data_IF_107795714156
#
_entry.id   IF_107795714156
#
_cell.length_a   1.000
_cell.length_b   1.000
_cell.length_c   1.000
_cell.angle_alpha   90.00
_cell.angle_beta   90.00
_cell.angle_gamma   90.00
#
_symmetry.space_group_name_H-M   'P 1'
#
loop_
_entity.id
_entity.type
_entity.pdbx_description
1 polymer ?
#
# COMPACT_ATOMS: atom_id res chain seq x y z
N UNK A 1 -4.91 16.19 21.43
CA UNK A 1 -3.82 17.10 20.85
C UNK A 1 -4.25 17.23 19.50
N UNK A 2 -4.63 18.45 19.11
CA UNK A 2 -4.85 18.98 18.25
C UNK A 2 -3.40 18.82 17.00
N UNK A 3 -3.48 18.13 16.42
CA UNK A 3 -2.66 18.22 15.02
C UNK A 3 -2.30 19.34 14.48
N UNK A 4 -1.96 20.66 14.98
CA UNK A 4 -2.32 21.82 14.44
C UNK A 4 -1.22 21.90 13.33
N UNK A 5 -1.77 22.83 12.51
CA UNK A 5 -0.89 22.73 11.22
C UNK A 5 0.28 22.24 10.84
N UNK A 6 1.03 21.39 9.59
CA UNK A 6 1.90 21.49 9.27
C UNK A 6 2.90 21.73 8.88
N UNK A 7 3.00 22.72 9.82
CA UNK A 7 4.30 23.16 9.43
C UNK A 7 5.26 22.04 8.69
N UNK A 8 5.63 22.45 7.74
CA UNK A 8 6.69 21.96 6.83
C UNK A 8 7.93 22.36 7.38
N UNK A 9 7.75 20.96 8.01
CA UNK A 9 9.55 20.86 8.39
C UNK A 9 10.76 20.34 7.13
N UNK A 10 11.41 21.12 6.70
CA UNK A 10 12.32 21.12 6.10
C UNK A 10 13.11 19.79 6.71
N UNK A 11 13.85 18.41 5.92
CA UNK A 11 14.90 17.98 6.56
C UNK A 11 16.27 18.51 6.68
N UNK A 12 16.54 18.22 8.35
CA UNK A 12 17.57 18.60 8.24
C UNK A 12 18.84 17.96 7.44
N UNK A 13 20.01 18.99 6.69
CA UNK A 13 20.63 18.04 6.19
C UNK A 13 21.77 17.81 6.83
N UNK A 14 22.05 18.04 8.44
CA UNK A 14 23.35 17.35 8.91
C UNK A 14 22.89 16.28 9.39
N UNK A 15 21.41 15.53 9.46
CA UNK A 15 21.05 14.59 10.06
C UNK A 15 21.04 13.57 8.96
N UNK A 16 21.50 12.09 9.53
CA UNK A 16 21.31 10.68 8.55
C UNK A 16 19.36 10.86 7.80
N UNK A 17 19.99 10.40 6.48
CA UNK A 17 18.42 10.22 6.01
C UNK A 17 18.47 8.88 5.48
N UNK A 18 17.72 8.18 5.34
CA UNK A 18 16.67 6.60 4.84
C UNK A 18 15.78 6.80 3.57
N UNK A 19 16.12 6.43 2.62
CA UNK A 19 15.68 6.58 1.46
C UNK A 19 14.58 5.53 0.88
N UNK A 20 13.49 5.07 1.15
CA UNK A 20 12.41 4.38 0.78
C UNK A 20 12.04 4.30 -0.77
N UNK A 21 12.42 3.65 -1.58
CA UNK A 21 12.33 3.90 -3.07
C UNK A 21 11.36 2.54 -3.19
N UNK A 22 10.63 2.81 -4.28
CA UNK A 22 9.16 2.25 -4.16
C UNK A 22 9.09 2.01 -6.15
N UNK A 23 8.90 0.92 -6.49
CA UNK A 23 8.54 0.88 -7.72
C UNK A 23 7.19 0.17 -8.06
N UNK A 24 6.21 0.74 -8.41
CA UNK A 24 5.20 0.15 -8.69
C UNK A 24 5.26 -0.80 -10.32
N UNK A 25 5.05 -1.81 -10.22
CA UNK A 25 5.28 -3.26 -11.12
C UNK A 25 3.82 -3.06 -11.90
N UNK A 26 3.06 -3.26 -11.40
CA UNK A 26 1.45 -3.82 -12.45
C UNK A 26 0.38 -3.30 -10.71
N UNK A 27 -0.28 -2.57 -11.16
CA UNK A 27 -1.60 -2.20 -10.51
C UNK A 27 -3.04 -2.84 -11.31
N UNK A 28 -3.05 -3.11 -12.25
CA UNK A 28 -3.99 -3.63 -13.34
C UNK A 28 -5.15 -4.48 -12.98
N UNK A 29 -4.91 -5.35 -11.91
CA UNK A 29 -5.65 -6.33 -11.37
C UNK A 29 -6.91 -5.84 -9.93
N UNK A 30 -5.55 -5.33 -9.25
CA UNK A 30 -6.23 -4.62 -8.05
C UNK A 30 -6.93 -3.39 -8.88
N UNK A 31 -6.91 -2.47 -9.14
CA UNK A 31 -7.66 -1.65 -9.86
C UNK A 31 -8.92 -2.33 -10.33
N UNK A 32 -8.91 -3.15 -11.07
CA UNK A 32 -10.01 -4.14 -11.70
C UNK A 32 -10.98 -4.65 -11.05
N UNK A 33 -10.53 -5.23 -9.51
CA UNK A 33 -11.11 -5.94 -8.72
C UNK A 33 -11.48 -4.70 -7.51
N UNK A 34 -11.12 -3.91 -7.32
CA UNK A 34 -11.63 -2.20 -7.03
C UNK A 34 -12.87 -1.97 -7.49
N UNK A 35 -12.58 -1.57 -8.54
CA UNK A 35 -13.97 -1.75 -9.52
C UNK A 35 -14.93 -2.16 -9.66
N UNK A 36 -15.00 -3.03 -10.19
CA UNK A 36 -15.97 -4.40 -9.64
C UNK A 36 -16.52 -5.06 -8.29
N UNK A 37 -15.72 -4.53 -6.95
CA UNK A 37 -16.11 -4.21 -5.92
C UNK A 37 -17.23 -3.37 -5.56
N UNK A 38 -16.98 -2.25 -5.94
CA UNK A 38 -17.65 -0.67 -5.43
C UNK A 38 -18.62 -0.69 -6.44
N UNK A 39 -18.41 -1.12 -8.23
CA UNK A 39 -19.51 -2.09 -8.76
C UNK A 39 -20.67 -2.65 -7.79
N UNK A 40 -20.09 -3.95 -7.21
CA UNK A 40 -20.92 -4.76 -6.89
C UNK A 40 -22.07 -4.03 -5.28
N UNK A 41 -21.15 -3.04 -5.01
CA UNK A 41 -21.39 -2.82 -3.71
C UNK A 41 -22.61 -1.28 -3.63
N UNK A 42 -22.30 -0.68 -5.20
CA UNK A 42 -22.80 0.18 -5.32
C UNK A 42 -24.89 0.36 -5.63
N UNK A 43 -25.26 1.51 -5.26
CA UNK A 43 -26.68 1.61 -5.18
C UNK A 43 -27.81 1.17 -6.25
N UNK A 44 -26.99 0.74 -7.77
CA UNK A 44 -28.07 0.24 -8.24
C UNK A 44 -28.35 -1.23 -7.97
N UNK A 45 -29.58 -1.00 -7.74
CA UNK A 45 -30.45 -2.28 -6.85
C UNK A 45 -31.19 -3.28 -7.87
N UNK A 46 -31.49 -2.50 -9.19
CA UNK A 46 -32.23 -2.58 -10.05
C UNK A 46 -32.34 -3.43 -11.30
N UNK A 47 -30.21 -3.62 -11.06
CA UNK A 47 -29.62 -4.55 -12.20
C UNK A 47 -29.92 -5.90 -11.62
N UNK A 48 -29.99 -6.66 -12.72
CA UNK A 48 -30.34 -8.54 -12.36
C UNK A 48 -28.89 -8.75 -12.04
N UNK A 49 -28.81 -9.69 -10.90
CA UNK A 49 -26.65 -9.68 -10.76
C UNK A 49 -25.89 -10.04 -11.78
N UNK A 50 -26.64 -10.87 -12.43
CA UNK A 50 -25.77 -11.69 -13.99
C UNK A 50 -25.27 -10.32 -14.79
N UNK A 51 -25.92 -9.54 -15.09
CA UNK A 51 -25.93 -8.20 -15.85
C UNK A 51 -24.92 -7.13 -15.01
N UNK A 52 -25.04 -6.90 -13.57
CA UNK A 52 -24.51 -6.20 -12.85
C UNK A 52 -22.99 -6.96 -13.16
N UNK A 53 -22.41 -8.35 -13.16
CA UNK A 53 -21.21 -8.80 -13.04
C UNK A 53 -20.59 -8.62 -14.29
N UNK A 54 -21.18 -8.31 -15.51
CA UNK A 54 -20.38 -8.55 -16.71
C UNK A 54 -20.56 -6.88 -17.09
N UNK A 55 -21.08 -6.20 -16.64
CA UNK A 55 -20.78 -4.67 -16.03
C UNK A 55 -19.61 -4.43 -15.45
N UNK A 56 -19.74 -4.68 -14.45
CA UNK A 56 -18.74 -4.74 -13.64
C UNK A 56 -17.14 -4.97 -14.01
N UNK A 57 -16.84 -6.24 -14.41
CA UNK A 57 -15.99 -6.65 -15.48
C UNK A 57 -15.67 -5.53 -16.45
N UNK A 58 -16.37 -5.49 -17.26
CA UNK A 58 -16.23 -4.79 -18.62
C UNK A 58 -15.81 -3.21 -17.72
N UNK A 59 -16.22 -2.78 -16.89
CA UNK A 59 -16.12 -1.15 -16.50
C UNK A 59 -14.40 -1.00 -15.73
N UNK A 60 -13.82 -2.62 -15.01
CA UNK A 60 -12.84 -2.97 -14.04
C UNK A 60 -12.31 -2.73 -14.97
N UNK A 61 -11.81 -3.64 -16.91
CA UNK A 61 -11.02 -3.58 -17.42
C UNK A 61 -10.97 -2.15 -18.43
N UNK A 62 -11.51 -1.42 -18.36
CA UNK A 62 -11.47 -0.17 -18.99
C UNK A 62 -11.42 0.98 -17.87
N UNK A 63 -11.13 0.82 -16.37
CA UNK A 63 -10.42 1.45 -15.84
C UNK A 63 -9.39 0.72 -15.27
N UNK A 64 -8.82 -0.03 -15.44
CA UNK A 64 -7.44 -0.88 -15.44
C UNK A 64 -6.64 0.06 -16.68
N UNK A 65 -7.21 -0.39 -17.51
CA UNK A 65 -6.41 0.82 -18.92
C UNK A 65 -6.54 1.81 -18.96
N UNK A 66 -7.01 2.54 -17.45
CA UNK A 66 -7.11 4.22 -17.77
C UNK A 66 -6.25 4.16 -16.65
N UNK A 67 -6.12 3.79 -15.36
CA UNK A 67 -5.37 3.34 -14.17
C UNK A 67 -3.50 3.16 -14.46
N UNK A 68 -2.59 4.28 -14.96
CA UNK A 68 -1.48 3.67 -14.93
C UNK A 68 -0.97 3.90 -13.70
N UNK A 69 0.32 2.99 -13.79
CA UNK A 69 0.95 3.11 -12.63
C UNK A 69 1.54 4.40 -11.53
N UNK A 70 1.81 5.33 -13.01
CA UNK A 70 2.29 6.69 -12.78
C UNK A 70 1.03 7.60 -11.65
N UNK A 71 -0.41 7.28 -12.08
CA UNK A 71 -1.52 8.36 -11.69
C UNK A 71 -1.47 7.22 -9.85
N UNK A 72 -1.82 6.02 -9.86
CA UNK A 72 -1.57 5.28 -8.63
C UNK A 72 -0.14 5.70 -7.68
N UNK A 73 1.24 6.25 -8.15
CA UNK A 73 2.25 6.26 -7.55
C UNK A 73 1.73 7.98 -7.19
N UNK A 74 1.18 8.62 -8.05
CA UNK A 74 1.09 10.19 -7.60
C UNK A 74 -0.44 10.01 -6.64
N UNK A 75 -1.44 8.87 -6.49
CA UNK A 75 -2.17 9.11 -5.63
C UNK A 75 -2.04 8.17 -4.29
N UNK A 76 -0.50 7.74 -3.96
CA UNK A 76 0.19 7.21 -3.06
C UNK A 76 1.22 7.72 -2.42
N UNK A 77 2.07 8.41 -2.90
CA UNK A 77 2.95 9.49 -2.16
C UNK A 77 2.46 10.40 -0.88
N UNK A 78 1.46 11.21 -1.21
CA UNK A 78 0.84 11.53 -0.02
C UNK A 78 -0.12 11.05 0.68
N UNK A 79 -0.43 9.50 0.51
CA UNK A 79 -1.08 8.82 1.56
C UNK A 79 -0.64 7.98 2.56
N UNK A 80 1.09 7.76 2.12
CA UNK A 80 2.77 7.12 2.20
C UNK A 80 3.16 7.97 3.47
N UNK A 81 3.12 9.32 3.07
CA UNK A 81 3.77 10.09 3.90
C UNK A 81 2.38 10.51 5.24
N UNK A 82 1.67 10.50 5.60
CA UNK A 82 0.52 10.85 6.09
C UNK A 82 0.61 9.58 7.15
N UNK A 83 0.55 8.33 6.49
CA UNK A 83 -0.05 6.97 7.33
C UNK A 83 1.93 6.42 7.65
N UNK A 84 2.85 6.57 7.05
CA UNK A 84 3.99 5.85 7.46
C UNK A 84 4.47 6.44 8.83
N UNK A 85 4.63 7.90 9.48
CA UNK A 85 4.83 8.30 10.67
C UNK A 85 3.82 8.07 11.76
N UNK A 86 2.72 7.96 11.39
CA UNK A 86 2.12 7.24 12.62
C UNK A 86 2.08 5.91 12.43
N UNK A 87 2.48 5.14 12.07
CA UNK A 87 2.53 3.15 12.19
C UNK A 87 3.94 3.55 12.91
N UNK A 88 4.97 4.38 12.14
CA UNK A 88 6.17 4.14 13.07
C UNK A 88 6.42 4.90 14.45
N UNK A 89 5.29 6.14 14.77
CA UNK A 89 5.30 6.46 16.01
C UNK A 89 4.74 5.24 17.21
N UNK A 90 3.69 4.43 16.61
CA UNK A 90 2.79 3.60 17.43
C UNK A 90 4.18 2.88 17.75
N UNK A 91 5.36 2.32 16.97
CA UNK A 91 6.44 1.35 17.26
C UNK A 91 7.34 2.49 18.10
N UNK A 92 7.44 3.60 18.73
CA UNK A 92 7.49 4.42 18.94
C UNK A 92 9.26 5.13 18.63
N UNK A 93 9.15 5.46 17.10
CA UNK A 93 10.08 6.01 16.03
C UNK A 93 9.17 7.53 15.64
N UNK A 94 9.59 8.70 16.39
CA UNK A 94 8.74 9.67 15.93
C UNK A 94 10.08 10.20 13.80
N UNK A 95 9.38 10.09 13.07
CA UNK A 95 9.96 10.35 12.00
C UNK A 95 9.48 11.18 11.27
N UNK A 96 10.22 12.27 10.56
CA UNK A 96 10.17 12.90 9.07
C UNK A 96 9.92 12.34 7.80
N UNK A 97 8.73 12.01 6.84
CA UNK A 97 8.90 11.49 5.88
C UNK A 97 8.46 12.55 5.14
N UNK A 98 9.27 12.88 3.79
CA UNK A 98 8.88 13.57 2.68
C UNK A 98 9.09 12.84 1.48
N UNK A 99 8.42 13.05 0.22
CA UNK A 99 8.69 12.50 -0.86
C UNK A 99 9.27 13.42 -2.06
N UNK A 100 10.85 13.15 -1.86
CA UNK A 100 11.20 13.97 -2.46
C UNK A 100 11.91 13.36 -4.59
N UNK A 101 10.98 12.55 -4.50
CA UNK A 101 10.87 12.22 -6.08
C UNK A 101 9.75 11.43 -6.26
N UNK A 102 9.42 11.47 -7.80
CA UNK A 102 8.28 11.12 -8.10
C UNK A 102 8.50 11.35 -10.16
N UNK A 103 9.16 9.80 -10.15
CA UNK A 103 8.53 9.44 -12.31
C UNK A 103 7.91 8.64 -12.37
N UNK A 104 7.18 8.16 -13.78
CA UNK A 104 6.28 7.35 -13.88
C UNK A 104 5.74 6.39 -12.27
N UNK A 105 6.26 5.37 -12.88
CA UNK A 105 5.69 4.43 -11.79
C UNK A 105 6.82 4.15 -10.71
N UNK A 106 7.64 4.90 -10.35
CA UNK A 106 9.16 5.01 -9.48
C UNK A 106 8.86 6.45 -8.63
N UNK A 107 9.21 6.17 -7.17
CA UNK A 107 8.66 6.85 -6.14
C UNK A 107 9.88 6.81 -5.14
N UNK A 108 10.53 7.60 -4.28
CA UNK A 108 11.53 7.95 -3.37
C UNK A 108 10.91 8.91 -2.37
N UNK A 109 11.06 8.34 -1.17
CA UNK A 109 10.38 8.96 0.23
C UNK A 109 11.72 8.56 0.75
N UNK A 110 12.15 10.45 1.24
CA UNK A 110 13.22 10.27 2.50
C UNK A 110 12.98 10.44 3.70
N UNK A 111 12.96 9.61 4.65
CA UNK A 111 12.63 9.47 6.20
C UNK A 111 13.79 9.80 6.75
N UNK A 112 13.76 10.70 8.16
CA UNK A 112 14.90 10.88 8.96
C UNK A 112 13.95 10.86 10.22
N UNK A 113 14.67 9.94 11.05
CA UNK A 113 14.20 9.60 12.49
C UNK A 113 14.90 11.03 13.06
N UNK A 114 13.77 11.66 14.22
CA UNK A 114 13.53 12.79 14.64
C UNK A 114 14.02 12.26 16.58
N UNK A 115 13.37 11.29 16.99
CA UNK A 115 12.92 10.69 18.17
C UNK A 115 13.03 9.28 18.65
N UNK A 116 13.38 8.74 19.09
CA UNK A 116 13.52 7.21 19.47
C UNK A 116 12.91 7.05 21.27
N UNK A 117 11.52 6.64 21.14
CA UNK A 117 11.08 6.13 22.37
C UNK A 117 11.36 4.51 22.67
N UNK A 118 12.66 4.43 23.46
CA UNK A 118 13.08 3.37 23.71
C UNK A 118 12.36 2.67 24.16
N UNK A 119 11.68 3.31 25.34
CA UNK A 119 10.74 2.29 26.31
C UNK A 119 9.31 1.45 25.24
N UNK A 120 8.73 2.23 23.96
CA UNK A 120 8.04 1.49 23.03
C UNK A 120 8.87 0.81 22.11
N UNK A 121 9.88 0.94 21.91
CA UNK A 121 10.24 0.00 21.24
C UNK A 121 10.48 -1.09 21.93
N UNK A 122 11.50 -1.50 22.93
CA UNK A 122 11.72 -2.55 23.54
C UNK A 122 9.88 -3.21 24.31
N UNK A 123 9.28 -2.78 24.34
CA UNK A 123 8.18 -3.14 24.44
C UNK A 123 6.99 -4.36 22.88
N UNK A 124 7.66 -3.50 21.90
CA UNK A 124 7.16 -3.88 20.87
C UNK A 124 7.99 -5.34 20.08
N UNK A 125 9.10 -5.63 20.94
CA UNK A 125 9.69 -6.84 20.30
C UNK A 125 9.76 -8.13 21.16
N UNK A 126 9.08 -7.98 22.70
CA UNK A 126 8.46 -9.23 23.30
C UNK A 126 7.04 -9.83 22.99
N UNK A 127 6.29 -9.20 22.04
CA UNK A 127 5.13 -9.76 21.18
C UNK A 127 5.18 -10.35 20.13
N UNK A 128 6.10 -10.57 19.38
CA UNK A 128 6.00 -10.99 18.15
C UNK A 128 6.47 -12.41 18.65
N UNK A 129 7.02 -12.87 19.53
CA UNK A 129 7.90 -14.22 19.84
C UNK A 129 7.26 -15.46 20.42
N UNK A 130 5.88 -14.91 20.86
CA UNK A 130 5.16 -15.78 21.94
C UNK A 130 4.06 -16.03 20.46
N UNK A 131 3.90 -15.66 19.31
CA UNK A 131 3.01 -16.10 18.41
C UNK A 131 3.66 -17.26 17.30
N UNK A 132 4.76 -17.43 17.28
CA UNK A 132 5.51 -18.11 16.36
C UNK A 132 5.71 -19.41 16.89
N UNK A 133 5.96 -19.44 18.00
CA UNK A 133 6.35 -20.81 18.64
C UNK A 133 4.84 -21.92 18.26
N UNK A 134 3.76 -21.84 18.18
CA UNK A 134 2.78 -22.97 18.37
C UNK A 134 2.08 -23.31 17.01
N UNK A 135 3.10 -22.75 15.80
CA UNK A 135 2.33 -23.73 14.22
C UNK A 135 3.62 -24.16 13.43
N UNK A 136 5.01 -25.01 14.03
CA UNK A 136 5.45 -25.61 13.16
C UNK A 136 5.52 -26.93 14.39
N UNK A 137 4.72 -27.84 14.51
CA UNK A 137 4.53 -28.98 14.47
C UNK A 137 3.36 -29.93 13.56
N UNK A 138 3.12 -29.76 12.54
CA UNK A 138 2.79 -30.55 11.39
C UNK A 138 2.62 -30.32 10.01
N UNK A 139 3.44 -30.84 9.31
CA UNK A 139 3.37 -31.16 7.90
C UNK A 139 4.87 -31.79 6.97
N UNK A 140 5.09 -33.08 7.79
CA UNK A 140 5.60 -33.86 6.52
C UNK A 140 4.65 -34.96 5.94
N UNK A 141 3.91 -34.51 4.94
CA UNK A 141 3.03 -35.41 4.20
C UNK A 141 3.26 -35.40 2.49
N UNK A 142 4.39 -35.87 1.58
CA UNK A 142 4.41 -36.38 0.40
C UNK A 142 2.56 -36.14 -0.03
N UNK A 143 2.46 -35.76 -0.86
CA UNK A 143 1.25 -36.59 -2.23
C UNK A 143 0.88 -35.40 -3.31
N UNK A 144 1.16 -36.12 -4.37
CA UNK A 144 0.79 -35.07 -5.67
C UNK A 144 -0.59 -35.23 -5.75
N UNK A 145 -0.85 -34.81 -6.78
CA UNK A 145 -2.60 -34.83 -8.04
C UNK A 145 -3.06 -33.60 -7.39
N UNK A 146 -3.31 -33.01 -8.17
CA UNK A 146 -4.20 -32.75 -9.32
C UNK A 146 -5.71 -32.75 -8.68
N UNK A 147 -6.88 -31.51 -8.65
CA UNK A 147 -7.97 -31.86 -8.96
C UNK A 147 -8.90 -30.59 -9.01
N UNK A 148 -9.06 -29.92 -9.92
CA UNK A 148 -10.53 -28.97 -10.47
C UNK A 148 -11.64 -29.23 -9.41
N UNK A 149 -12.02 -28.64 -8.25
CA UNK A 149 -13.58 -28.04 -8.06
C UNK A 149 -14.34 -26.97 -8.03
N UNK A 150 -15.02 -26.75 -7.69
CA UNK A 150 -15.88 -25.25 -7.95
C UNK A 150 -16.71 -26.22 -6.25
N UNK A 151 -16.84 -25.02 -5.59
CA UNK A 151 -17.30 -24.97 -4.27
C UNK A 151 -17.36 -23.30 -3.52
N UNK A 152 -18.83 -23.33 -4.33
CA UNK A 152 -19.65 -21.94 -3.55
C UNK A 152 -20.16 -22.32 -2.13
N UNK A 153 -19.51 -21.65 -1.35
CA UNK A 153 -20.23 -21.48 0.14
C UNK A 153 -20.27 -20.27 0.66
N UNK A 154 -21.63 -19.84 0.73
CA UNK A 154 -22.70 -18.98 1.29
C UNK A 154 -22.44 -18.81 2.95
N UNK A 155 -21.93 -17.70 3.21
CA UNK A 155 -21.77 -17.56 4.17
C UNK A 155 -22.27 -16.13 4.91
N UNK A 156 -23.11 -15.89 4.90
CA UNK A 156 -23.93 -14.95 5.92
C UNK A 156 -23.40 -13.35 6.70
N UNK A 157 -23.13 -12.53 6.23
CA UNK A 157 -22.60 -11.23 7.04
C UNK A 157 -24.24 -10.24 7.59
N UNK A 158 -24.20 -10.20 8.46
CA UNK A 158 -24.92 -9.36 9.25
C UNK A 158 -24.96 -8.09 8.97
N UNK A 159 -26.01 -7.59 8.49
CA UNK A 159 -25.86 -6.09 8.05
C UNK A 159 -26.55 -5.02 9.57
N UNK A 160 -25.53 -4.59 9.66
CA UNK A 160 -25.63 -3.35 10.80
C UNK A 160 -25.77 -1.85 9.93
N UNK A 161 -26.65 -0.70 10.32
CA UNK A 161 -27.27 -0.01 9.64
C UNK A 161 -26.39 0.72 9.51
N UNK A 162 -26.35 2.02 8.33
CA UNK A 162 -25.66 3.20 8.13
C UNK A 162 -26.07 4.38 9.02
N UNK A 163 -25.28 5.73 9.35
CA UNK A 163 -25.76 6.50 9.66
C UNK A 163 -25.34 7.21 8.73
N UNK A 164 -26.17 8.41 7.77
CA UNK A 164 -25.38 9.37 7.22
C UNK A 164 -25.80 10.62 7.57
N UNK A 165 -24.76 11.37 7.33
CA UNK A 165 -25.15 13.44 7.53
C UNK A 165 -26.31 13.72 8.13
N UNK A 166 -26.21 14.68 9.30
CA UNK A 166 -27.26 15.45 8.99
C UNK A 166 -26.24 17.05 9.48
N UNK A 167 -25.99 18.08 8.85
CA UNK A 167 -24.78 19.12 9.50
C UNK A 167 -26.32 19.86 10.42
N UNK A 168 -26.49 20.60 11.30
CA UNK A 168 -27.51 21.87 11.65
C UNK A 168 -26.62 22.24 12.84
N UNK A 169 -26.33 24.16 12.65
CA UNK A 169 -25.76 24.31 13.51
C UNK A 169 -26.60 25.76 14.43
N UNK A 170 -26.95 24.72 15.54
CA UNK A 170 -27.35 26.38 16.94
C UNK A 170 -27.48 25.92 17.99
N UNK A 171 -26.28 26.24 18.89
CA UNK A 171 -27.02 26.83 20.17
C UNK A 171 -26.83 25.15 21.69
N UNK A 172 -25.35 25.19 22.34
CA UNK A 172 -25.57 25.78 23.68
C UNK A 172 -24.16 24.91 24.47
N UNK A 173 -23.25 25.99 24.43
CA UNK A 173 -22.39 25.30 25.49
C UNK A 173 -22.62 25.20 27.11
N UNK A 174 -22.05 23.71 27.45
CA UNK A 174 -22.33 23.49 28.44
C UNK A 174 -21.11 23.07 29.32
N UNK A 175 -20.43 23.83 30.12
CA UNK A 175 -19.00 23.65 30.36
C UNK A 175 -18.90 21.66 31.49
N UNK A 176 -18.22 21.20 30.59
CA UNK A 176 -17.24 20.27 30.85
C UNK A 176 -16.72 20.14 31.42
N UNK A 177 -16.39 19.93 32.62
CA UNK A 177 -15.58 19.69 34.20
C UNK A 177 -14.69 18.70 33.57
N UNK A 178 -13.53 19.03 33.11
CA UNK A 178 -11.96 18.08 32.98
C UNK A 178 -11.93 17.12 34.08
N UNK A 179 -13.06 15.79 34.06
CA UNK A 179 -12.35 14.60 34.46
C UNK A 179 -10.56 13.89 34.47
N UNK A 180 -9.71 14.97 35.02
CA UNK A 180 -8.28 14.50 34.93
C UNK A 180 -8.60 12.81 35.73
N UNK A 181 -8.71 11.73 34.90
CA UNK A 181 -8.33 10.34 35.22
C UNK A 181 -6.85 9.95 35.63
N UNK A 182 -6.42 9.25 36.74
CA UNK A 182 -5.61 9.30 37.42
C UNK A 182 -4.33 8.08 36.05
N UNK A 183 -3.70 8.68 35.79
CA UNK A 183 -2.97 7.59 34.41
C UNK A 183 -1.77 7.11 35.74
N UNK A 184 -1.85 5.65 35.90
CA UNK A 184 -1.18 4.98 36.82
C UNK A 184 0.12 4.90 36.55
N UNK A 185 1.38 5.89 37.63
CA UNK A 185 2.71 5.35 36.94
C UNK A 185 3.67 4.13 36.49
N UNK A 186 3.98 4.44 35.11
CA UNK A 186 4.68 3.20 34.75
C UNK A 186 5.93 3.34 34.38
N UNK A 187 6.87 4.08 35.50
CA UNK A 187 7.83 4.76 35.42
C UNK A 187 9.49 3.86 36.02
N UNK A 188 9.05 2.88 36.26
CA UNK A 188 10.01 1.67 37.26
C UNK A 188 10.68 1.25 35.88
N UNK A 189 10.64 1.14 34.56
CA UNK A 189 11.45 0.38 33.46
C UNK A 189 12.55 1.76 33.06
N UNK A 190 11.67 2.82 32.92
CA UNK A 190 12.68 3.91 32.30
C UNK A 190 13.78 4.52 33.01
N UNK A 191 13.57 4.10 34.30
CA UNK A 191 14.69 4.74 35.03
C UNK A 191 16.07 3.61 35.24
N UNK A 192 15.61 2.52 34.96
CA UNK A 192 16.87 1.22 35.06
C UNK A 192 17.75 1.29 33.47
N UNK A 193 16.93 1.72 32.40
CA UNK A 193 18.09 2.13 31.35
C UNK A 193 18.73 3.35 31.62
N UNK A 194 17.63 4.24 31.84
CA UNK A 194 18.55 5.65 31.75
C UNK A 194 19.89 5.85 32.86
N UNK A 195 19.89 4.51 34.00
CA UNK A 195 20.51 4.65 35.07
C UNK A 195 21.92 3.81 34.33
N UNK A 196 21.82 2.71 33.07
CA UNK A 196 22.54 1.73 32.61
C UNK A 196 23.21 2.32 31.64
N UNK A 197 23.03 3.90 30.80
CA UNK A 197 23.62 4.27 29.85
C UNK A 197 24.59 5.48 30.72
N UNK A 198 23.84 5.70 31.57
CA UNK A 198 24.64 6.39 32.51
C UNK A 198 26.15 6.25 33.63
N UNK A 199 26.29 4.84 33.66
CA UNK A 199 27.00 4.25 34.28
C UNK A 199 27.99 4.07 32.58
N UNK A 200 27.71 3.90 31.49
CA UNK A 200 28.75 3.33 30.54
C UNK A 200 29.13 4.83 30.16
N UNK A 201 30.56 4.66 30.51
CA UNK A 201 31.07 5.92 30.08
C UNK A 201 30.83 7.11 28.92
N UNK A 202 30.91 8.03 28.58
CA UNK A 202 30.80 9.24 27.71
C UNK A 202 31.14 8.64 26.47
N UNK A 203 32.77 8.12 26.04
CA UNK A 203 32.93 7.47 24.78
C UNK A 203 32.30 6.33 24.46
N UNK A 204 31.74 5.87 24.91
CA UNK A 204 31.01 4.95 24.62
C UNK A 204 29.62 5.03 24.47
N UNK A 205 28.93 5.96 24.97
CA UNK A 205 27.74 6.80 24.95
C UNK A 205 27.77 7.08 23.32
N UNK A 206 28.86 7.72 22.95
CA UNK A 206 28.83 8.98 21.62
C UNK A 206 29.18 7.40 20.65
N UNK A 207 30.58 6.61 20.82
CA UNK A 207 29.94 5.50 20.04
C UNK A 207 28.59 4.64 19.51
N UNK A 208 27.70 4.17 20.70
CA UNK A 208 26.19 3.72 20.72
C UNK A 208 25.44 4.59 19.80
N UNK A 209 25.73 5.72 20.51
CA UNK A 209 25.09 6.84 19.60
C UNK A 209 25.25 7.29 18.02
N UNK A 210 26.35 7.16 17.39
CA UNK A 210 27.12 7.50 16.48
C UNK A 210 27.07 6.42 15.26
N UNK A 211 27.28 4.95 16.02
CA UNK A 211 27.70 3.85 14.94
C UNK A 211 26.92 2.58 15.30
N UNK A 212 26.24 2.72 16.37
CA UNK A 212 25.17 1.52 16.72
C UNK A 212 24.07 1.52 16.78
N UNK A 213 23.87 3.06 16.79
CA UNK A 213 22.50 3.27 17.14
C UNK A 213 21.77 3.51 15.52
N UNK A 214 22.15 4.05 14.51
CA UNK A 214 21.87 4.39 13.30
C UNK A 214 21.26 2.20 12.26
N UNK A 215 22.69 1.81 12.80
CA UNK A 215 22.18 0.49 12.42
C UNK A 215 21.30 -0.30 12.70
N UNK A 216 21.05 -0.19 13.85
CA UNK A 216 20.09 -1.08 14.54
C UNK A 216 18.71 -0.66 14.06
N UNK A 217 18.85 1.08 14.34
CA UNK A 217 17.34 1.80 13.90
C UNK A 217 16.84 1.35 11.92
N UNK A 218 17.93 1.43 11.46
CA UNK A 218 17.98 0.89 9.83
C UNK A 218 17.12 -0.14 9.57
N UNK A 219 18.20 -1.21 10.38
CA UNK A 219 17.23 -3.06 10.32
C UNK A 219 15.68 -3.09 10.63
N UNK A 220 15.68 -2.33 11.83
CA UNK A 220 14.23 -2.16 12.48
C UNK A 220 13.17 -1.79 11.34
N UNK A 221 13.59 -0.29 10.99
CA UNK A 221 12.64 0.35 9.84
C UNK A 221 12.76 -0.27 8.63
N UNK A 222 13.75 -1.00 8.37
CA UNK A 222 14.05 -1.90 6.91
C UNK A 222 12.97 -3.06 7.13
N UNK A 223 13.43 -3.73 8.06
CA UNK A 223 12.14 -4.77 8.14
C UNK A 223 10.59 -4.46 8.74
N UNK A 224 10.19 -3.46 9.11
CA UNK A 224 9.20 -2.80 9.82
C UNK A 224 8.00 -2.48 8.49
N UNK A 225 8.82 -1.63 7.79
CA UNK A 225 8.77 -1.03 6.67
C UNK A 225 8.69 -2.16 5.48
N UNK A 226 9.56 -2.96 5.26
CA UNK A 226 8.94 -4.06 4.64
C UNK A 226 8.00 -5.02 5.09
N UNK A 227 7.87 -5.29 6.35
CA UNK A 227 6.34 -5.88 6.40
C UNK A 227 5.17 -5.23 6.00
N UNK A 228 4.98 -3.78 6.74
CA UNK A 228 4.02 -2.88 6.65
C UNK A 228 3.59 -2.37 5.00
N UNK A 229 4.83 -2.34 4.40
CA UNK A 229 4.49 -2.15 2.55
C UNK A 229 4.15 -3.28 1.89
N UNK A 230 4.48 -4.44 2.27
CA UNK A 230 4.01 -5.77 1.60
C UNK A 230 2.53 -6.12 2.30
N UNK A 231 2.48 -5.93 3.43
CA UNK A 231 1.14 -6.03 3.97
C UNK A 231 -0.10 -5.15 3.16
N UNK A 232 0.14 -4.00 3.17
CA UNK A 232 -0.49 -2.64 2.42
C UNK A 232 -0.34 -3.33 0.94
N UNK A 233 0.20 -3.30 0.75
CA UNK A 233 0.29 -3.58 -1.30
C UNK A 233 -0.47 -5.08 -1.16
N UNK A 234 -0.11 -6.16 -0.66
CA UNK A 234 -0.87 -7.49 -0.51
C UNK A 234 -2.33 -7.43 -0.71
N UNK A 235 -3.01 -6.41 0.34
CA UNK A 235 -4.11 -6.21 0.78
C UNK A 235 -4.84 -5.57 -0.72
N UNK A 236 -4.27 -5.06 -1.27
CA UNK A 236 -4.52 -3.85 -2.26
C UNK A 236 -4.27 -4.81 -3.55
N UNK A 237 -3.36 -5.78 -3.63
CA UNK A 237 -2.89 -6.41 -4.69
C UNK A 237 -2.70 -5.98 -5.81
N UNK A 238 -1.22 -4.91 -5.44
CA UNK A 238 -0.42 -4.14 -6.27
C UNK A 238 1.08 -5.03 -6.02
N UNK A 239 1.28 -5.01 -7.01
CA UNK A 239 2.71 -5.87 -7.34
C UNK A 239 3.67 -4.45 -6.65
N UNK A 240 4.79 -4.12 -6.14
CA UNK A 240 5.09 -3.12 -5.81
C UNK A 240 6.94 -3.62 -5.06
N UNK A 241 7.34 -3.34 -5.51
CA UNK A 241 9.34 -3.66 -5.29
C UNK A 241 9.32 -2.30 -4.23
N UNK A 242 9.95 -2.58 -2.53
CA UNK A 242 10.36 -1.66 -1.64
C UNK A 242 11.15 -2.11 -1.41
N UNK A 243 12.66 -0.62 -1.33
CA UNK A 243 14.09 -1.38 -1.42
C UNK A 243 14.41 0.56 -0.17
N UNK A 244 14.57 0.06 1.19
CA UNK A 244 15.54 0.52 1.64
C UNK A 244 16.76 1.52 1.82
N UNK A 245 17.22 2.30 1.41
CA UNK A 245 19.07 2.62 1.25
C UNK A 245 19.13 3.72 1.98
N UNK A 246 20.31 3.37 2.75
CA UNK A 246 21.29 5.35 2.75
C UNK A 246 21.58 5.65 2.38
N UNK A 247 21.70 6.93 2.13
CA UNK A 247 22.00 8.24 1.81
C UNK A 247 23.24 8.31 0.30
N UNK A 248 23.96 7.46 1.45
CA UNK A 248 25.18 7.07 0.29
C UNK A 248 25.36 6.35 -0.27
N UNK A 249 24.17 5.18 -0.57
CA UNK A 249 23.80 3.95 -1.32
C UNK A 249 22.37 4.23 -2.52
N UNK A 250 22.10 5.97 -2.02
CA UNK A 250 20.74 6.31 -2.96
C UNK A 250 21.20 6.81 -4.16
N UNK A 251 22.08 7.61 -4.38
CA UNK A 251 22.34 8.31 -5.35
C UNK A 251 22.68 7.42 -6.44
N UNK A 252 23.55 5.89 -6.16
CA UNK A 252 23.66 5.36 -7.20
C UNK A 252 21.89 4.01 -7.96
N UNK A 253 21.97 3.90 -6.81
CA UNK A 253 20.76 2.71 -6.59
C UNK A 253 19.45 3.92 -7.54
N UNK A 254 19.18 5.08 -7.10
CA UNK A 254 18.63 5.59 -8.02
C UNK A 254 18.91 6.34 -9.43
N UNK A 255 20.12 6.52 -9.87
CA UNK A 255 20.39 6.70 -11.04
C UNK A 255 20.22 5.01 -12.17
N UNK A 256 20.70 4.51 -11.64
CA UNK A 256 20.06 2.92 -12.02
C UNK A 256 18.89 2.36 -12.00
N UNK A 257 17.81 2.70 -11.43
CA UNK A 257 16.68 2.36 -11.02
C UNK A 257 16.01 3.21 -12.08
N UNK A 258 16.01 4.55 -11.95
CA UNK A 258 15.28 5.33 -13.21
C UNK A 258 15.78 5.05 -14.37
N UNK A 259 16.87 4.64 -14.78
CA UNK A 259 17.15 4.42 -16.39
C UNK A 259 16.43 2.99 -16.16
N UNK A 260 16.06 1.98 -15.64
CA UNK A 260 15.40 0.66 -16.14
C UNK A 260 13.96 1.07 -16.37
N UNK A 261 13.33 2.12 -15.11
CA UNK A 261 11.71 2.63 -15.31
C UNK A 261 11.32 3.17 -16.95
N UNK A 262 12.74 4.30 -17.12
CA UNK A 262 12.26 4.84 -17.92
C UNK A 262 12.57 4.35 -19.65
N UNK A 263 13.46 3.00 -19.36
CA UNK A 263 13.55 1.89 -20.37
C UNK A 263 12.21 1.38 -20.73
N UNK A 264 11.63 0.81 -19.41
CA UNK A 264 10.14 -0.30 -19.43
C UNK A 264 9.13 0.78 -20.24
N UNK A 265 9.34 2.23 -19.70
CA UNK A 265 8.38 3.12 -20.27
C UNK A 265 8.54 3.73 -21.53
N UNK A 266 9.49 3.69 -22.26
CA UNK A 266 9.76 3.66 -23.83
C UNK A 266 9.09 2.61 -24.28
N UNK A 267 9.58 1.14 -24.02
CA UNK A 267 9.17 0.03 -24.62
C UNK A 267 7.54 -0.19 -24.65
N UNK A 268 6.92 0.11 -23.36
CA UNK A 268 5.38 0.39 -23.66
C UNK A 268 5.02 1.15 -24.70
N UNK A 269 5.82 2.63 -24.24
CA UNK A 269 4.87 3.37 -25.53
C UNK A 269 4.72 2.74 -27.19
N UNK A 270 6.43 2.39 -27.24
CA UNK A 270 6.88 1.68 -28.50
C UNK A 270 5.43 0.38 -28.94
N UNK A 271 5.38 -0.37 -28.20
CA UNK A 271 4.45 -1.65 -28.49
C UNK A 271 2.70 -0.34 -28.31
N UNK A 272 2.20 -0.04 -27.67
CA UNK A 272 1.10 1.22 -28.17
C UNK A 272 1.22 1.50 -29.45
N UNK A 273 2.31 1.76 -30.34
CA UNK A 273 1.90 2.23 -31.54
C UNK A 273 1.86 1.67 -32.27
N UNK A 274 1.96 -0.09 -32.63
CA UNK A 274 2.58 -0.88 -32.93
C UNK A 274 1.04 -1.80 -33.19
N UNK A 275 0.20 -1.21 -32.18
CA UNK A 275 -1.16 -2.42 -32.01
C UNK A 275 -2.05 -1.33 -32.85
N UNK A 276 -2.78 -1.69 -34.33
CA UNK A 276 -3.02 -1.01 -35.15
C UNK A 276 -4.53 -0.27 -34.57
N UNK A 277 -4.39 0.79 -34.43
CA UNK A 277 -5.48 1.61 -33.88
C UNK A 277 -7.15 1.30 -34.53
N UNK A 278 -7.20 0.15 -33.78
CA UNK A 278 -9.00 0.00 -34.50
C UNK A 278 -10.11 1.24 -33.84
N UNK A 279 -9.67 2.04 -35.34
CA UNK A 279 -9.99 3.21 -35.23
C UNK A 279 -11.88 2.83 -35.09
N UNK A 280 -12.36 2.61 -34.17
CA UNK A 280 -14.20 2.67 -33.83
C UNK A 280 -14.55 4.31 -34.67
N UNK A 281 -13.87 4.53 -35.39
CA UNK A 281 -14.54 5.50 -36.38
C UNK A 281 -16.38 4.40 -37.18
N UNK A 282 -17.42 5.07 -36.43
CA UNK A 282 -18.44 4.64 -36.27
C UNK A 282 -18.87 5.01 -37.22
N UNK A 283 -19.39 3.95 -38.54
CA UNK A 283 -20.18 4.04 -39.41
C UNK A 283 -21.31 4.84 -38.95
N UNK A 284 -21.44 5.96 -39.09
CA UNK A 284 -22.47 6.79 -39.14
C UNK A 284 -22.97 6.37 -40.67
N UNK A 285 -23.82 5.68 -40.69
CA UNK A 285 -24.68 5.74 -42.07
C UNK A 285 -23.91 5.09 -43.15
N UNK A 286 -24.57 3.55 -43.08
CA UNK A 286 -24.48 2.79 -44.41
C UNK A 286 -25.57 2.05 -44.04
N UNK A 287 -26.82 1.95 -45.07
CA UNK A 287 -27.97 0.98 -44.81
C UNK A 287 -27.43 -0.14 -44.36
N UNK A 288 -28.39 -0.81 -43.56
CA UNK A 288 -28.10 -2.08 -43.60
C UNK A 288 -28.97 -3.08 -45.45
N UNK A 289 -27.77 -3.94 -45.46
CA UNK A 289 -28.38 -4.31 -47.00
C UNK A 289 -28.97 -5.83 -46.46
N UNK A 290 -30.33 -5.90 -47.13
CA UNK A 290 -30.94 -6.98 -46.94
C UNK A 290 -30.30 -8.46 -47.22
N UNK A 291 -30.77 -9.73 -46.41
CA UNK A 291 -30.88 -10.57 -46.44
C UNK A 291 -29.44 -11.56 -47.56
N UNK A 292 -28.13 -12.09 -47.02
CA UNK A 292 -27.98 -13.30 -46.79
C UNK A 292 -28.35 -14.04 -46.63
N UNK A 293 -29.24 -14.98 -46.95
CA UNK A 293 -29.91 -16.50 -46.87
C UNK A 293 -28.57 -16.98 -47.71
N UNK A 294 -27.39 -17.89 -47.24
CA UNK A 294 -26.61 -18.56 -47.60
C UNK A 294 -26.78 -19.41 -47.27
N UNK A 295 -27.11 -20.62 -48.10
CA UNK A 295 -27.37 -21.80 -47.79
C UNK A 295 -26.26 -23.09 -47.51
N UNK A 296 -26.66 -23.76 -46.65
CA UNK A 296 -25.35 -24.64 -46.21
C UNK A 296 -25.51 -26.06 -47.30
N UNK A 297 -24.20 -25.78 -47.39
CA UNK A 297 -23.58 -26.90 -48.55
C UNK A 297 -24.10 -28.62 -47.12
N UNK A 298 -24.73 -29.28 -47.60
CA UNK A 298 -24.94 -30.59 -47.50
C UNK A 298 -23.82 -31.70 -48.44
N UNK A 299 -22.89 -32.26 -47.72
CA UNK A 299 -21.86 -33.22 -47.75
C UNK A 299 -22.54 -34.47 -47.84
N UNK A 300 -22.85 -35.11 -49.33
CA UNK A 300 -23.20 -36.43 -49.24
C UNK A 300 -21.82 -37.09 -49.21
N UNK A 301 -22.07 -38.24 -48.41
CA UNK A 301 -21.65 -39.07 -47.99
C UNK A 301 -21.46 -40.44 -49.36
N UNK A 302 -20.96 -40.68 -50.23
CA UNK A 302 -21.10 -41.94 -50.85
C UNK A 302 -20.47 -43.31 -49.97
N UNK A 303 -21.09 -44.31 -50.26
CA UNK A 303 -20.22 -45.72 -49.49
C UNK A 303 -19.50 -46.21 -50.39
#
# INVERSE_FOLDING_TARGET
MDFGEAQRYEMNRDRAALFINIVVNDASAAVQQQVEESFMQGRVRLVPRAIKKRLAQNAGRVASDLVTPAKLVEKMGPKLEAEIPKILAEKGLTVHLNLVFREANFMVLALQVICVDVVKLSKTTKQKTHHSTRRSNNSNSVILENNNNNRSTNSRVHAGPNAALSADPSKKQKAIASVTAPQKPHTTLTNLFGWGMSLIGNQHRIYIEQELLPQILQRRIKSQMGDFMKGKFARKKLQADVIVKREEQQARFFYVKLREVQLDAASTKANRRLLPRWSCKNKKGVGVPPDYLSEAPTMNATL
#
